data_IF_205209550254
#
_entry.id   IF_205209550254
#
_cell.length_a   1.000
_cell.length_b   1.000
_cell.length_c   1.000
_cell.angle_alpha   90.00
_cell.angle_beta   90.00
_cell.angle_gamma   90.00
#
_symmetry.space_group_name_H-M   'P 1'
#
loop_
_entity.id
_entity.type
_entity.pdbx_description
1 polymer ?
#
# COMPACT_ATOMS: atom_id res chain seq x y z
N UNK A 1 19.34 -6.93 18.43
CA UNK A 1 19.09 -8.37 17.57
C UNK A 1 17.32 -8.79 17.49
N UNK A 2 17.52 -9.19 16.83
CA UNK A 2 15.74 -9.20 16.07
C UNK A 2 15.31 -10.41 16.90
N UNK A 3 14.20 -10.02 17.12
CA UNK A 3 13.11 -11.28 17.79
C UNK A 3 11.42 -11.19 17.17
N UNK A 4 11.19 -12.86 16.82
CA UNK A 4 10.22 -12.97 16.20
C UNK A 4 8.83 -13.15 16.98
N UNK A 5 8.03 -12.43 16.94
CA UNK A 5 6.71 -12.81 17.27
C UNK A 5 5.50 -12.51 16.19
N UNK A 6 4.55 -13.23 16.98
CA UNK A 6 3.62 -13.74 16.21
C UNK A 6 2.09 -12.20 16.68
N UNK A 7 1.20 -11.88 15.82
CA UNK A 7 0.36 -10.61 15.93
C UNK A 7 -0.25 -11.11 17.40
N UNK A 8 -1.03 -11.76 17.87
CA UNK A 8 -0.95 -12.27 19.01
C UNK A 8 -0.33 -11.91 20.41
N UNK A 9 0.84 -11.33 19.99
CA UNK A 9 1.93 -10.94 21.32
C UNK A 9 2.55 -9.27 20.63
N UNK A 10 1.59 -8.78 20.20
CA UNK A 10 1.52 -7.38 19.57
C UNK A 10 0.60 -6.44 20.04
N UNK A 11 0.67 -5.05 20.24
CA UNK A 11 -0.16 -4.08 20.88
C UNK A 11 -0.51 -3.51 19.40
N UNK A 12 -1.54 -3.52 18.96
CA UNK A 12 -2.40 -3.18 18.24
C UNK A 12 -2.68 -1.24 18.22
N UNK A 13 -2.26 -0.49 17.65
CA UNK A 13 -2.81 1.15 18.17
C UNK A 13 -3.87 1.73 17.40
N UNK A 14 -4.03 2.40 17.86
CA UNK A 14 -5.47 3.60 16.82
C UNK A 14 -6.53 2.50 16.52
N UNK A 15 -6.63 1.49 16.93
CA UNK A 15 -7.84 0.38 16.16
C UNK A 15 -9.24 0.97 16.42
N UNK A 16 -9.37 1.65 17.75
CA UNK A 16 -10.53 2.03 17.42
C UNK A 16 -11.33 3.16 16.40
N UNK A 17 -9.83 4.03 15.93
CA UNK A 17 -10.16 4.64 14.97
C UNK A 17 -10.68 3.97 13.85
N UNK A 18 -10.60 2.85 13.10
CA UNK A 18 -11.10 2.12 11.99
C UNK A 18 -12.24 1.75 12.34
N UNK A 19 -12.74 1.42 13.78
CA UNK A 19 -14.05 0.82 13.77
C UNK A 19 -15.60 0.51 12.72
N UNK A 20 -15.66 1.84 12.57
CA UNK A 20 -16.55 2.10 11.57
C UNK A 20 -16.50 1.63 10.19
N UNK A 21 -15.66 1.09 9.78
CA UNK A 21 -15.11 0.74 8.65
C UNK A 21 -15.41 -1.11 8.26
N UNK A 22 -16.52 -1.35 8.07
CA UNK A 22 -16.21 -2.80 8.62
C UNK A 22 -15.37 -3.56 7.87
N UNK A 23 -14.53 -3.53 6.69
CA UNK A 23 -13.47 -4.17 6.16
C UNK A 23 -12.51 -3.95 7.03
N UNK A 24 -12.14 -2.98 7.55
CA UNK A 24 -10.64 -3.02 8.39
C UNK A 24 -11.05 -4.33 9.95
N UNK A 25 -12.01 -4.66 10.57
CA UNK A 25 -12.31 -5.81 10.95
C UNK A 25 -12.55 -7.08 10.36
N UNK A 26 -12.37 -7.44 9.28
CA UNK A 26 -12.98 -8.18 8.31
C UNK A 26 -11.06 -8.55 7.83
N UNK A 27 -10.00 -7.41 7.54
CA UNK A 27 -9.13 -7.90 7.35
C UNK A 27 -7.94 -8.17 8.71
N UNK A 28 -8.41 -7.45 9.95
CA UNK A 28 -7.71 -7.95 11.10
C UNK A 28 -8.02 -9.38 11.82
N UNK A 29 -9.08 -9.80 11.08
CA UNK A 29 -9.21 -11.31 11.10
C UNK A 29 -8.67 -12.14 10.81
N UNK A 30 -8.65 -12.17 9.22
CA UNK A 30 -7.42 -12.41 8.22
C UNK A 30 -5.79 -12.76 8.99
N UNK A 31 -5.83 -11.78 9.20
CA UNK A 31 -4.03 -11.84 9.69
C UNK A 31 -4.55 -12.31 11.22
N UNK A 32 -4.99 -12.10 11.61
CA UNK A 32 -5.22 -13.30 13.17
C UNK A 32 -5.21 -14.49 12.64
N UNK A 33 -6.02 -15.23 11.55
CA UNK A 33 -6.17 -16.79 10.81
C UNK A 33 -4.50 -17.26 10.35
N UNK A 34 -3.70 -16.11 9.57
CA UNK A 34 -2.83 -15.99 8.95
C UNK A 34 -1.18 -16.36 9.78
N UNK A 35 -1.04 -16.72 10.97
CA UNK A 35 -0.31 -16.73 11.87
C UNK A 35 1.30 -16.26 11.13
N UNK A 36 0.81 -14.88 11.58
CA UNK A 36 1.95 -14.27 11.00
C UNK A 36 3.16 -13.89 11.90
N UNK A 37 4.38 -13.38 11.14
CA UNK A 37 5.69 -13.52 11.73
C UNK A 37 6.07 -12.14 11.86
N UNK A 38 6.23 -11.17 12.95
CA UNK A 38 6.80 -9.76 12.71
C UNK A 38 7.90 -9.76 13.61
N UNK A 39 9.02 -9.24 12.62
CA UNK A 39 10.42 -9.07 13.68
C UNK A 39 10.73 -7.88 14.28
N UNK A 40 11.04 -7.85 15.92
CA UNK A 40 10.61 -7.08 16.71
C UNK A 40 12.56 -6.31 16.79
N UNK A 41 12.78 -5.10 16.63
CA UNK A 41 14.05 -4.62 17.03
C UNK A 41 14.24 -4.60 18.45
N UNK A 42 15.78 -4.66 19.20
CA UNK A 42 15.84 -3.87 20.21
C UNK A 42 15.96 -2.72 20.00
N UNK A 43 15.39 -2.24 21.31
CA UNK A 43 15.28 -0.92 21.53
C UNK A 43 16.48 0.19 20.68
N UNK A 44 17.68 -0.29 21.17
CA UNK A 44 19.00 0.14 20.57
C UNK A 44 18.95 0.48 19.17
N UNK A 45 18.55 -0.40 18.95
CA UNK A 45 18.41 -0.39 16.68
C UNK A 45 17.22 0.10 16.44
N UNK A 46 15.84 0.61 17.08
CA UNK A 46 15.19 0.97 16.57
C UNK A 46 14.65 1.99 15.72
N UNK A 47 15.34 2.84 15.51
CA UNK A 47 15.63 4.10 14.58
C UNK A 47 16.22 2.70 12.98
N UNK A 48 16.51 1.87 13.05
CA UNK A 48 17.22 0.96 11.56
C UNK A 48 15.59 0.31 11.12
N UNK A 49 14.40 0.08 12.09
CA UNK A 49 13.34 -0.54 11.09
C UNK A 49 13.01 -0.14 9.62
N UNK A 50 12.92 0.90 9.49
CA UNK A 50 12.39 1.75 8.40
C UNK A 50 13.46 1.30 7.54
N UNK A 51 14.23 1.71 7.73
CA UNK A 51 15.83 1.38 6.47
C UNK A 51 15.75 -0.28 6.62
N UNK A 52 15.89 -0.69 6.88
CA UNK A 52 15.47 -2.81 6.99
C UNK A 52 14.49 -3.54 6.66
N UNK A 53 12.98 -2.12 6.56
CA UNK A 53 12.28 -2.70 5.71
C UNK A 53 12.28 -2.36 4.14
N UNK A 54 12.89 -1.47 3.99
CA UNK A 54 12.86 -1.15 2.46
C UNK A 54 14.10 -1.78 1.90
N UNK A 55 15.44 -1.88 2.41
CA UNK A 55 16.37 -2.61 1.68
C UNK A 55 16.10 -4.24 1.72
N UNK A 56 15.55 -5.14 2.63
CA UNK A 56 16.25 -6.42 3.06
C UNK A 56 14.47 -7.37 3.28
N UNK A 57 13.24 -6.51 3.72
CA UNK A 57 12.26 -7.04 3.59
C UNK A 57 11.63 -8.12 2.69
N UNK A 58 11.35 -9.30 2.28
CA UNK A 58 10.78 -10.40 1.34
C UNK A 58 9.87 -10.61 1.82
N UNK A 59 8.74 -10.47 0.55
CA UNK A 59 7.51 -11.79 1.26
C UNK A 59 7.65 -13.11 1.32
N UNK A 60 6.87 -13.19 2.44
CA UNK A 60 7.04 -14.34 3.11
C UNK A 60 7.91 -15.01 3.90
N UNK A 61 8.77 -13.76 4.45
CA UNK A 61 9.94 -13.91 5.76
C UNK A 61 9.22 -13.55 6.79
N UNK A 62 8.66 -12.19 7.10
CA UNK A 62 8.23 -11.48 8.59
C UNK A 62 7.19 -11.03 7.64
N UNK A 63 6.10 -10.49 8.13
CA UNK A 63 5.53 -9.54 7.80
C UNK A 63 5.90 -8.20 7.83
N UNK A 64 6.92 -7.70 8.64
CA UNK A 64 7.14 -6.48 9.04
C UNK A 64 7.90 -6.53 9.88
N UNK A 65 9.30 -5.72 9.79
CA UNK A 65 9.85 -5.24 10.97
C UNK A 65 9.82 -3.96 11.86
N UNK A 66 9.09 -3.90 13.09
CA UNK A 66 8.71 -2.90 14.07
C UNK A 66 9.75 -2.44 15.17
N UNK A 67 9.87 -1.07 14.90
CA UNK A 67 10.81 -0.85 16.09
C UNK A 67 10.72 -1.45 17.87
N UNK A 68 9.45 -1.35 17.93
CA UNK A 68 8.65 -2.19 18.98
C UNK A 68 7.80 -3.12 18.94
N UNK A 69 7.10 -3.62 20.11
CA UNK A 69 5.72 -4.76 19.87
C UNK A 69 4.78 -3.91 19.94
N UNK A 70 5.20 -2.77 18.81
CA UNK A 70 3.27 -2.60 18.47
C UNK A 70 3.58 -2.10 17.23
N UNK A 71 2.11 -1.88 16.62
CA UNK A 71 1.69 -1.98 15.28
C UNK A 71 0.68 -1.29 15.16
N UNK A 72 0.41 -0.17 14.81
CA UNK A 72 -0.48 0.53 14.07
C UNK A 72 -1.46 -0.06 13.35
N UNK A 73 -3.10 0.83 13.35
CA UNK A 73 -3.89 -0.09 12.68
C UNK A 73 -3.82 0.06 10.80
N UNK A 74 -3.05 1.00 10.91
CA UNK A 74 -3.09 1.29 9.46
C UNK A 74 -1.77 0.60 8.56
N UNK A 75 -0.79 0.12 9.61
CA UNK A 75 0.56 -0.62 9.20
C UNK A 75 -0.13 -2.04 9.03
N UNK A 76 -0.87 -2.55 9.93
CA UNK A 76 -1.89 -3.71 9.74
C UNK A 76 -2.69 -4.16 8.79
N UNK A 77 -3.30 -2.84 8.40
CA UNK A 77 -4.70 -3.24 7.26
C UNK A 77 -3.74 -3.09 5.68
N UNK A 78 -2.10 -2.21 5.70
CA UNK A 78 -1.59 -2.61 4.94
C UNK A 78 -0.99 -3.59 4.65
N UNK A 79 0.20 -4.14 5.70
CA UNK A 79 0.44 -5.67 5.39
C UNK A 79 -0.55 -6.82 5.31
N UNK A 80 -1.73 -6.17 5.20
CA UNK A 80 -3.32 -7.50 5.32
C UNK A 80 -3.56 -7.32 3.71
N UNK A 81 -2.62 -6.30 3.18
CA UNK A 81 -2.95 -6.45 1.32
C UNK A 81 -1.49 -7.26 1.04
N UNK A 82 -0.55 -6.87 1.36
CA UNK A 82 0.28 -7.61 1.05
C UNK A 82 -0.12 -9.35 1.10
N UNK A 83 -0.45 -9.14 2.36
CA UNK A 83 -0.53 -11.02 2.69
C UNK A 83 -1.81 -11.70 1.71
N UNK A 84 -2.75 -10.53 1.52
CA UNK A 84 -3.63 -11.29 0.47
C UNK A 84 -3.14 -11.26 -1.11
N UNK A 85 -1.89 -10.32 -1.53
CA UNK A 85 -1.87 -10.24 -3.24
C UNK A 85 -0.96 -11.78 -2.79
N UNK A 86 -0.71 -11.73 -1.87
CA UNK A 86 0.31 -13.32 -2.11
C UNK A 86 -0.45 -14.36 -1.87
N UNK A 87 -1.41 -14.39 -1.30
CA UNK A 87 -2.40 -15.76 -1.26
C UNK A 87 -3.18 -15.98 -2.38
N UNK A 88 -4.08 -14.53 -2.90
CA UNK A 88 -4.70 -14.61 -4.56
C UNK A 88 -3.78 -14.83 -5.80
N UNK A 89 -2.63 -14.34 -5.69
CA UNK A 89 -1.79 -14.31 -6.76
C UNK A 89 -1.18 -15.42 -6.96
N UNK A 90 -0.68 -16.21 -5.84
CA UNK A 90 0.17 -17.38 -5.59
C UNK A 90 1.49 -16.76 -6.21
N UNK A 91 2.15 -17.73 -6.79
CA UNK A 91 3.69 -17.83 -7.89
C UNK A 91 3.89 -16.35 -8.21
N UNK A 92 2.81 -15.84 -9.03
CA UNK A 92 2.95 -14.22 -9.71
C UNK A 92 2.65 -13.40 -8.61
N UNK A 93 2.59 -13.56 -7.54
CA UNK A 93 3.28 -12.72 -6.60
C UNK A 93 4.38 -12.26 -6.29
N UNK A 94 5.57 -13.40 -7.01
CA UNK A 94 6.63 -12.86 -6.78
C UNK A 94 7.32 -12.81 -8.44
N UNK A 95 6.51 -12.26 -9.09
CA UNK A 95 6.80 -11.74 -10.72
C UNK A 95 6.73 -10.13 -10.20
N UNK A 96 7.82 -9.20 -10.91
CA UNK A 96 8.03 -8.01 -10.82
C UNK A 96 6.23 -7.15 -11.25
N UNK A 97 5.75 -7.48 -12.01
CA UNK A 97 4.61 -7.39 -11.87
C UNK A 97 4.00 -7.71 -10.68
N UNK A 98 3.45 -8.87 -10.26
CA UNK A 98 2.92 -9.04 -8.67
C UNK A 98 3.26 -8.12 -7.61
N UNK A 99 4.67 -7.81 -7.37
CA UNK A 99 5.05 -7.17 -6.71
C UNK A 99 4.42 -5.45 -6.49
N UNK A 100 4.78 -4.93 -7.70
CA UNK A 100 4.00 -3.49 -8.11
C UNK A 100 2.71 -3.59 -8.14
N UNK A 101 1.68 -4.68 -8.40
CA UNK A 101 0.62 -4.44 -8.14
C UNK A 101 0.13 -4.77 -6.50
N UNK A 102 0.89 -5.57 -5.78
CA UNK A 102 0.12 -5.91 -4.80
C UNK A 102 0.67 -4.15 -3.42
N UNK A 103 2.01 -3.41 -4.13
CA UNK A 103 2.10 -2.21 -3.83
C UNK A 103 1.45 -1.11 -4.03
N UNK A 104 0.56 -1.14 -4.94
CA UNK A 104 0.28 -0.59 -5.48
C UNK A 104 -1.69 -0.80 -4.94
N UNK A 105 -2.06 -1.80 -4.44
CA UNK A 105 -3.23 -2.03 -4.02
C UNK A 105 -3.04 -1.52 -2.37
N UNK A 106 -2.07 -2.01 -1.28
CA UNK A 106 -1.79 -1.58 -0.56
C UNK A 106 -1.51 0.02 -0.45
N UNK A 107 -0.94 0.69 -0.51
CA UNK A 107 -0.71 2.33 -0.85
C UNK A 107 -1.78 2.49 -1.16
N UNK A 108 -2.39 2.22 -2.00
CA UNK A 108 -3.71 2.71 -2.79
C UNK A 108 -4.71 2.79 -1.28
N UNK A 109 -4.76 1.46 -0.64
CA UNK A 109 -5.98 1.31 0.28
C UNK A 109 -5.70 2.66 1.44
N UNK A 110 -4.27 3.04 1.62
CA UNK A 110 -3.92 4.28 2.47
C UNK A 110 -4.80 5.33 2.36
N UNK A 111 -4.82 5.68 0.78
CA UNK A 111 -5.65 7.02 0.55
C UNK A 111 -7.11 6.60 0.48
N UNK A 112 -8.13 5.04 0.64
CA UNK A 112 -9.30 4.96 1.40
C UNK A 112 -9.29 5.18 2.53
N UNK A 113 -8.28 4.48 3.64
CA UNK A 113 -8.61 4.47 5.11
C UNK A 113 -8.23 6.29 5.53
N UNK A 114 -8.02 7.47 4.67
CA UNK A 114 -7.83 9.07 4.78
C UNK A 114 -9.11 9.20 4.88
N UNK A 115 -9.64 9.02 3.77
CA UNK A 115 -10.75 9.16 3.11
C UNK A 115 -12.02 8.97 3.88
N UNK A 116 -11.97 7.50 4.79
CA UNK A 116 -12.96 7.36 5.68
C UNK A 116 -12.89 7.73 6.90
N UNK A 117 -11.68 8.24 7.44
CA UNK A 117 -11.14 9.13 8.64
C UNK A 117 -11.66 10.03 8.91
N UNK A 118 -11.06 11.29 7.76
CA UNK A 118 -11.29 12.27 7.52
C UNK A 118 -12.77 12.96 8.04
N UNK A 119 -13.81 12.34 7.59
CA UNK A 119 -14.83 13.09 8.07
C UNK A 119 -15.22 12.09 9.09
N UNK A 120 -15.33 11.46 9.74
CA UNK A 120 -15.48 10.51 10.91
C UNK A 120 -14.75 10.17 12.16
N UNK A 121 -13.53 10.49 11.82
CA UNK A 121 -12.43 10.20 13.38
C UNK A 121 -11.02 11.29 13.02
N UNK A 122 -11.32 12.49 12.87
CA UNK A 122 -10.71 13.66 12.42
C UNK A 122 -8.79 13.62 13.31
N UNK A 123 -9.01 12.96 14.67
CA UNK A 123 -8.18 12.92 15.44
C UNK A 123 -7.20 11.11 15.29
N UNK A 124 -7.67 10.39 14.15
CA UNK A 124 -7.10 9.12 13.91
C UNK A 124 -5.37 9.80 13.50
N UNK A 125 -4.73 8.59 14.50
CA UNK A 125 -3.14 8.52 14.07
C UNK A 125 -2.37 8.97 12.60
N UNK A 126 -3.31 8.01 12.18
CA UNK A 126 -2.64 7.79 10.20
C UNK A 126 -3.27 9.49 9.60
N UNK A 127 -3.50 9.88 10.57
CA UNK A 127 -4.13 11.37 9.53
C UNK A 127 -2.98 12.23 10.12
N UNK A 128 -3.08 11.95 11.28
CA UNK A 128 -1.73 12.79 11.52
C UNK A 128 -0.43 12.43 11.20
N UNK A 129 -0.11 11.48 10.38
CA UNK A 129 1.09 11.56 10.42
C UNK A 129 1.28 11.45 9.09
N UNK A 130 0.24 10.93 7.84
CA UNK A 130 0.19 10.90 6.65
C UNK A 130 -0.57 11.92 6.07
N UNK A 131 -1.57 12.44 6.33
CA UNK A 131 -2.25 13.96 6.06
C UNK A 131 -0.59 15.33 5.86
N UNK A 132 -0.08 15.13 7.00
CA UNK A 132 1.55 16.12 7.08
C UNK A 132 1.92 16.10 5.61
N UNK A 133 2.82 14.66 5.73
CA UNK A 133 3.77 13.92 4.23
C UNK A 133 3.33 14.04 3.07
N UNK A 134 1.88 13.60 2.62
CA UNK A 134 0.93 14.47 1.59
C UNK A 134 0.80 15.67 1.00
N UNK A 135 0.51 16.48 2.27
CA UNK A 135 0.72 17.80 2.34
C UNK A 135 2.26 18.68 1.51
N UNK A 136 3.12 17.81 2.58
CA UNK A 136 4.55 18.36 2.17
C UNK A 136 5.42 18.03 0.55
N UNK A 137 4.86 16.70 0.31
CA UNK A 137 4.80 16.24 -1.10
C UNK A 137 4.04 17.08 -2.43
N UNK A 138 2.71 17.47 -1.90
CA UNK A 138 2.02 17.81 -2.92
C UNK A 138 2.51 19.50 -2.95
N UNK A 139 3.14 20.34 -2.08
CA UNK A 139 3.75 21.34 -2.22
C UNK A 139 4.92 21.36 -3.07
N UNK A 140 5.90 20.55 -2.79
CA UNK A 140 7.61 20.11 -3.90
C UNK A 140 6.51 19.61 -4.96
N UNK A 141 5.48 19.34 -4.97
CA UNK A 141 5.12 19.28 -6.75
C UNK A 141 4.54 20.35 -7.86
N UNK A 142 4.20 21.65 -6.49
CA UNK A 142 3.71 22.73 -6.73
C UNK A 142 2.25 22.98 -6.63
N UNK A 143 1.58 21.59 -5.88
CA UNK A 143 0.20 21.92 -5.38
C UNK A 143 0.19 23.00 -4.14
N UNK A 144 -0.35 24.17 -4.17
CA UNK A 144 -1.24 24.95 -3.09
C UNK A 144 -1.45 24.08 -1.88
N UNK A 145 -2.03 25.10 -0.60
CA UNK A 145 -2.87 23.95 0.50
C UNK A 145 -4.43 23.96 -0.44
N UNK A 146 -4.99 24.83 -1.00
CA UNK A 146 -6.29 24.79 -1.91
C UNK A 146 -6.33 23.22 -2.45
N UNK A 147 -5.63 23.68 -3.15
CA UNK A 147 -5.50 22.34 -4.13
C UNK A 147 -5.44 21.15 -3.16
N UNK A 148 -4.12 21.25 -2.58
CA UNK A 148 -4.43 19.73 -1.68
C UNK A 148 -5.84 19.46 -0.85
N UNK A 149 -6.37 21.03 -0.27
CA UNK A 149 -7.61 20.46 0.92
C UNK A 149 -8.97 19.89 -0.18
N UNK A 150 -8.70 20.62 -1.45
CA UNK A 150 -9.54 20.07 -3.10
C UNK A 150 -9.28 18.02 -2.77
N UNK A 151 -7.95 17.65 -2.57
CA UNK A 151 -7.42 16.49 -2.90
C UNK A 151 -8.15 15.84 -1.47
N UNK A 152 -8.56 16.16 -0.60
CA UNK A 152 -8.54 15.27 0.84
C UNK A 152 -9.93 15.92 0.79
N UNK A 153 -11.04 16.71 0.45
CA UNK A 153 -12.08 16.93 0.27
C UNK A 153 -12.58 15.67 -0.66
N UNK A 154 -12.39 15.48 -2.19
CA UNK A 154 -12.08 14.66 -3.42
C UNK A 154 -12.41 13.14 -2.17
N UNK A 155 -10.96 12.86 -1.56
CA UNK A 155 -10.68 11.64 -0.97
C UNK A 155 -11.87 11.05 0.16
N UNK A 156 -12.36 11.99 0.83
CA UNK A 156 -13.08 12.27 1.36
C UNK A 156 -15.18 11.42 1.09
N UNK A 157 -15.25 11.98 0.16
CA UNK A 157 -16.66 12.45 -0.62
C UNK A 157 -16.64 11.10 -1.55
N UNK A 158 -15.31 10.65 -2.20
CA UNK A 158 -15.46 9.38 -3.33
C UNK A 158 -14.35 8.33 -3.43
N UNK A 159 -14.14 7.73 -1.55
CA UNK A 159 -13.07 7.09 -1.21
C UNK A 159 -12.72 5.80 -1.88
N UNK A 160 -13.91 4.92 -2.65
CA UNK A 160 -13.83 4.10 -3.74
C UNK A 160 -13.22 4.47 -4.56
N UNK A 161 -13.39 5.17 -5.48
CA UNK A 161 -12.52 6.07 -6.76
C UNK A 161 -11.03 6.53 -6.41
N UNK A 162 -11.19 7.23 -5.09
CA UNK A 162 -9.64 7.80 -5.02
C UNK A 162 -9.07 6.52 -4.95
N UNK A 163 -9.11 5.43 -4.14
CA UNK A 163 -8.64 4.40 -4.13
C UNK A 163 -7.97 3.95 -5.87
N UNK A 164 -9.35 3.16 -6.76
CA UNK A 164 -8.88 2.70 -8.07
C UNK A 164 -8.56 3.90 -8.63
N UNK A 165 -7.94 5.42 -8.89
CA UNK A 165 -7.88 5.94 -9.47
C UNK A 165 -6.07 6.74 -9.09
N UNK A 166 -5.77 6.18 -8.01
CA UNK A 166 -4.37 6.22 -7.21
C UNK A 166 -3.69 5.09 -7.73
N UNK A 167 -4.23 3.57 -6.88
CA UNK A 167 -3.92 2.54 -7.29
C UNK A 167 -3.07 1.84 -8.96
N UNK A 168 -4.43 2.32 -10.02
CA UNK A 168 -4.29 2.45 -11.24
C UNK A 168 -3.12 3.26 -11.73
N UNK A 169 -2.95 4.30 -11.19
CA UNK A 169 -2.17 5.23 -11.08
C UNK A 169 -0.90 4.69 -11.14
N UNK A 170 -0.27 4.36 -9.54
CA UNK A 170 1.24 3.89 -9.17
C UNK A 170 1.61 2.66 -10.36
N UNK A 171 0.45 1.49 -10.36
CA UNK A 171 1.00 0.49 -11.10
C UNK A 171 1.14 0.48 -12.32
N UNK A 172 0.66 1.54 -13.27
CA UNK A 172 0.96 2.38 -14.73
C UNK A 172 2.09 3.04 -14.78
N UNK A 173 2.38 3.96 -13.64
CA UNK A 173 4.06 4.60 -13.66
C UNK A 173 4.54 3.40 -13.13
N UNK A 174 5.02 2.73 -12.30
CA UNK A 174 6.20 1.57 -11.76
C UNK A 174 6.43 1.18 -13.05
N UNK A 175 4.72 -0.33 -13.64
CA UNK A 175 5.18 -0.59 -14.87
C UNK A 175 6.37 -0.01 -15.88
N UNK A 176 5.79 1.30 -16.20
CA UNK A 176 6.14 1.78 -17.23
C UNK A 176 7.78 1.96 -17.16
N UNK A 177 7.76 2.43 -15.60
CA UNK A 177 8.78 2.62 -15.35
C UNK A 177 10.43 1.64 -14.87
N UNK A 178 9.36 0.49 -15.08
CA UNK A 178 9.84 -0.70 -14.84
C UNK A 178 10.62 -1.07 -16.19
N UNK A 179 10.07 -0.92 -17.18
CA UNK A 179 10.32 -1.13 -18.64
C UNK A 179 11.19 0.19 -18.95
N UNK A 180 11.38 1.27 -18.71
CA UNK A 180 12.36 2.20 -19.13
C UNK A 180 14.00 1.76 -19.12
N UNK A 181 13.87 1.94 -20.05
CA UNK A 181 15.52 1.56 -20.55
C UNK A 181 16.76 2.48 -20.03
N UNK A 182 16.27 4.07 -20.53
CA UNK A 182 16.91 4.99 -19.47
C UNK A 182 16.08 5.83 -19.21
N UNK A 183 17.05 7.04 -18.00
CA UNK A 183 16.55 8.23 -17.64
C UNK A 183 15.67 8.94 -18.69
N UNK A 184 15.45 9.38 -20.17
CA UNK A 184 14.69 9.74 -20.75
C UNK A 184 13.78 9.55 -21.26
N UNK A 185 13.35 7.75 -21.38
CA UNK A 185 12.48 6.88 -21.51
C UNK A 185 11.65 6.86 -20.14
N UNK A 186 11.97 6.96 -18.65
CA UNK A 186 11.68 7.41 -17.65
C UNK A 186 10.86 8.80 -16.95
N UNK A 187 11.40 10.08 -17.65
CA UNK A 187 10.98 10.92 -17.53
C UNK A 187 9.83 11.31 -18.31
N UNK A 188 9.89 10.69 -19.64
CA UNK A 188 8.50 10.66 -20.70
C UNK A 188 7.94 10.07 -20.17
N UNK A 189 7.63 8.87 -19.07
CA UNK A 189 6.40 8.57 -18.13
C UNK A 189 5.80 9.58 -17.27
N UNK A 190 6.48 9.80 -16.50
CA UNK A 190 6.13 10.83 -15.63
C UNK A 190 5.34 11.82 -16.16
N UNK A 191 6.32 12.79 -16.94
CA UNK A 191 5.29 13.82 -18.18
C UNK A 191 3.94 13.34 -18.53
N UNK A 192 3.64 12.21 -19.05
CA UNK A 192 2.72 11.64 -19.63
C UNK A 192 1.46 11.53 -18.20
N UNK A 193 1.57 11.52 -16.94
CA UNK A 193 0.95 11.87 -16.20
C UNK A 193 0.54 13.30 -15.63
N UNK A 194 1.08 14.24 -16.10
CA UNK A 194 0.72 15.46 -15.93
C UNK A 194 -0.48 15.52 -15.61
N UNK A 195 -2.01 15.16 -15.85
CA UNK A 195 -2.91 15.40 -15.59
C UNK A 195 -3.74 14.59 -14.85
N UNK A 196 -2.89 13.81 -13.99
CA UNK A 196 -3.39 12.89 -13.51
C UNK A 196 -3.57 13.27 -11.58
N UNK A 197 -4.75 13.16 -10.86
CA UNK A 197 -5.26 14.21 -9.71
C UNK A 197 -4.09 13.76 -8.24
N UNK A 198 -3.70 12.66 -8.82
CA UNK A 198 -2.83 11.92 -7.71
C UNK A 198 -1.34 12.15 -8.46
N UNK A 199 -1.07 12.28 -9.22
CA UNK A 199 0.87 13.16 -9.64
C UNK A 199 1.20 13.87 -8.14
N UNK A 200 0.51 14.87 -8.13
CA UNK A 200 1.37 15.16 -6.79
C UNK A 200 2.26 14.61 -5.66
N UNK A 201 1.48 13.65 -5.67
CA UNK A 201 1.76 12.50 -4.64
C UNK A 201 2.51 11.44 -5.27
N UNK A 202 2.94 11.33 -6.40
CA UNK A 202 3.94 10.19 -6.76
C UNK A 202 5.11 10.17 -5.97
N UNK A 203 5.55 10.99 -6.04
CA UNK A 203 6.90 11.47 -4.72
C UNK A 203 6.76 10.86 -3.05
N UNK A 204 5.58 10.85 -2.72
CA UNK A 204 5.21 10.30 -1.42
C UNK A 204 5.41 8.82 -0.91
N UNK A 205 4.96 8.07 -2.43
CA UNK A 205 5.19 6.30 -2.38
C UNK A 205 6.59 5.67 -2.99
N UNK A 206 7.75 6.90 -2.53
CA UNK A 206 8.80 6.32 -2.75
C UNK A 206 9.24 4.86 -3.83
N UNK A 207 8.43 5.54 -5.30
CA UNK A 207 8.44 5.08 -6.73
C UNK A 207 10.01 3.99 -6.75
N UNK A 208 10.83 4.66 -6.84
CA UNK A 208 12.36 4.26 -7.23
C UNK A 208 12.74 2.89 -6.61
N UNK A 209 12.28 2.88 -5.10
CA UNK A 209 12.44 1.63 -4.35
C UNK A 209 11.73 0.67 -4.38
N UNK A 210 10.40 0.52 -4.98
CA UNK A 210 9.45 -0.15 -5.65
C UNK A 210 9.58 -0.60 -7.30
N UNK A 211 10.39 -0.05 -8.07
CA UNK A 211 11.16 -0.14 -9.61
C UNK A 211 12.62 -0.83 -9.09
N UNK A 212 13.17 -0.40 -8.30
CA UNK A 212 14.54 -1.29 -7.65
C UNK A 212 14.14 -2.66 -7.41
N UNK A 213 13.18 -2.91 -6.74
CA UNK A 213 12.91 -4.03 -5.74
C UNK A 213 12.64 -4.88 -6.64
N UNK A 214 11.72 -4.27 -7.63
CA UNK A 214 11.11 -5.24 -8.67
C UNK A 214 12.13 -5.84 -9.49
N UNK A 215 13.22 -4.76 -9.89
CA UNK A 215 14.24 -5.10 -10.63
C UNK A 215 15.07 -6.39 -9.98
N UNK A 216 15.84 -6.30 -8.96
CA UNK A 216 16.04 -7.04 -8.10
C UNK A 216 15.56 -8.47 -7.74
N UNK A 217 14.48 -8.17 -7.19
CA UNK A 217 13.77 -9.73 -6.55
C UNK A 217 13.06 -10.22 -7.60
N UNK A 218 12.29 -9.75 -8.30
CA UNK A 218 11.24 -9.94 -8.74
C UNK A 218 11.34 -11.12 -10.00
N UNK A 219 10.89 -12.79 -9.80
CA UNK A 219 10.86 -13.48 -10.63
C UNK A 219 10.74 -13.15 -12.09
N UNK A 220 11.27 -13.28 -12.76
CA UNK A 220 10.61 -12.96 -14.31
C UNK A 220 10.34 -14.04 -15.04
N UNK A 221 10.68 -15.46 -14.32
CA UNK A 221 9.89 -16.88 -14.80
C UNK A 221 9.02 -17.17 -15.04
N UNK A 222 7.95 -16.11 -13.76
CA UNK A 222 6.61 -16.37 -13.43
C UNK A 222 5.61 -16.17 -14.76
N UNK A 223 4.48 -16.61 -14.61
CA UNK A 223 3.61 -16.08 -15.40
C UNK A 223 2.82 -15.03 -14.86
N UNK A 224 2.65 -13.66 -15.39
CA UNK A 224 2.05 -12.37 -14.85
C UNK A 224 1.18 -12.57 -15.34
N UNK A 225 -0.33 -13.22 -16.40
CA UNK A 225 -1.37 -13.14 -16.36
C UNK A 225 -2.31 -13.22 -15.39
N UNK A 226 -1.97 -13.75 -14.18
CA UNK A 226 -3.30 -13.60 -12.97
C UNK A 226 -3.14 -12.16 -12.63
N UNK A 227 -2.07 -11.31 -12.68
CA UNK A 227 -1.56 -10.03 -12.36
C UNK A 227 -2.14 -9.29 -13.38
N UNK A 228 -2.04 -9.42 -14.26
CA UNK A 228 -3.10 -8.87 -15.36
C UNK A 228 -4.69 -8.72 -15.08
N UNK A 229 -5.30 -9.91 -15.29
CA UNK A 229 -6.66 -10.63 -14.78
C UNK A 229 -6.85 -9.82 -13.83
N UNK A 230 -6.47 -9.26 -12.67
CA UNK A 230 -6.39 -8.81 -11.47
C UNK A 230 -6.91 -7.10 -11.63
N UNK A 231 -5.61 -6.55 -12.91
CA UNK A 231 -5.72 -5.32 -12.75
C UNK A 231 -6.91 -4.75 -13.44
N UNK A 232 -6.80 -6.05 -14.30
CA UNK A 232 -8.40 -5.62 -15.42
C UNK A 232 -9.46 -5.63 -14.82
N UNK A 233 -9.70 -7.10 -13.68
CA UNK A 233 -11.13 -6.64 -13.13
C UNK A 233 -11.06 -5.42 -12.29
N UNK A 234 -9.92 -5.14 -11.61
CA UNK A 234 -10.14 -3.41 -10.91
C UNK A 234 -10.74 -2.45 -11.50
N UNK A 235 -10.41 -2.62 -12.45
CA UNK A 235 -10.77 -1.36 -13.71
C UNK A 235 -11.90 -1.44 -14.32
N UNK A 236 -12.57 -2.69 -14.17
CA UNK A 236 -13.45 -2.84 -14.84
C UNK A 236 -15.01 -2.86 -13.34
N UNK A 237 -14.24 -2.77 -12.08
CA UNK A 237 -15.45 -2.93 -11.46
C UNK A 237 -16.15 -1.54 -11.21
N UNK A 238 -17.28 -1.66 -10.79
CA UNK A 238 -18.14 -0.19 -10.45
C UNK A 238 -17.74 -0.07 -9.08
N UNK A 239 -17.68 -0.96 -8.37
CA UNK A 239 -16.62 -0.67 -7.06
C UNK A 239 -15.57 -1.63 -6.70
N UNK A 240 -14.13 -1.23 -7.07
CA UNK A 240 -12.84 -2.12 -6.85
C UNK A 240 -12.69 -2.39 -4.94
N UNK A 241 -13.44 -1.37 -4.09
CA UNK A 241 -13.09 -2.14 -2.80
C UNK A 241 -14.14 -3.09 -2.88
N UNK A 242 -15.12 -2.84 -2.81
CA UNK A 242 -16.34 -4.40 -3.04
C UNK A 242 -15.93 -5.31 -3.92
N UNK A 243 -14.91 -5.07 -4.50
CA UNK A 243 -14.71 -6.01 -5.29
C UNK A 243 -13.59 -6.84 -4.65
N UNK A 244 -12.30 -6.44 -4.15
CA UNK A 244 -11.39 -7.07 -3.29
C UNK A 244 -11.87 -7.72 -2.01
N UNK A 245 -13.12 -6.74 -1.48
CA UNK A 245 -14.21 -7.54 -0.04
C UNK A 245 -14.20 -8.87 -0.73
N UNK A 246 -15.33 -8.84 -1.73
CA UNK A 246 -15.35 -10.13 -1.60
C UNK A 246 -14.49 -11.14 -2.95
N UNK A 247 -13.64 -10.29 -3.33
CA UNK A 247 -12.77 -11.72 -4.27
C UNK A 247 -11.53 -12.15 -3.07
N UNK A 248 -10.68 -11.30 -2.28
CA UNK A 248 -9.99 -11.69 -1.85
C UNK A 248 -9.98 -12.00 -0.17
N UNK A 249 -11.19 -10.97 0.45
CA UNK A 249 -11.27 -11.03 2.20
C UNK A 249 -12.15 -11.86 2.43
N UNK A 250 -13.36 -11.84 1.52
CA UNK A 250 -14.32 -12.47 1.96
C UNK A 250 -14.18 -14.74 1.34
N UNK A 251 -13.05 -14.71 0.35
CA UNK A 251 -12.97 -15.55 -0.17
C UNK A 251 -11.95 -16.46 0.51
N UNK A 252 -11.49 -17.72 1.09
CA UNK A 252 -10.49 -18.53 1.03
C UNK A 252 -10.05 -18.64 -0.09
N UNK A 253 -8.28 -18.45 -0.31
CA UNK A 253 -7.53 -18.83 -1.28
C UNK A 253 -7.87 -20.25 -1.64
N UNK A 254 -7.72 -20.41 -3.22
CA UNK A 254 -8.09 -21.96 -3.21
C UNK A 254 -6.23 -22.40 -3.33
#
# INVERSE_FOLDING_TARGET
MLERRGLESLTIEDRQSFRHVGLYGALERRMRDADLVFGVLSPEESDHASLLNLAFWKPGDIAELLPDPVITADQLAHNAWHHLAVEHLGEAARSPLGLLLAEAIASAMDVYWIGRLLGHVPDAEMLATQVPAMSEAAAAAGIDEEGFAALLSYMSEQPERAFEELRALLFDVTRSLLESEDATAAAAVLERQAEARFRPLLHHYELPTWVLFARAYGDRGVDEAPVRAVDEALRAAEDPIAWLERAWVETEAR
#
